data_IF_565540457401
#
_entry.id   IF_565540457401
#
_cell.length_a   1.000
_cell.length_b   1.000
_cell.length_c   1.000
_cell.angle_alpha   90.00
_cell.angle_beta   90.00
_cell.angle_gamma   90.00
#
_symmetry.space_group_name_H-M   'P 1'
#
loop_
_entity.id
_entity.type
_entity.pdbx_description
1 polymer ?
#
# COMPACT_ATOMS: atom_id res chain seq x y z
N UNK A 1 -29.54 -41.00 5.38
CA UNK A 1 -28.72 -40.00 6.09
C UNK A 1 -28.43 -39.07 4.59
N UNK A 2 -28.98 -38.08 4.62
CA UNK A 2 -28.41 -36.81 3.73
C UNK A 2 -27.07 -36.42 3.46
N UNK A 3 -26.42 -36.14 3.00
CA UNK A 3 -25.14 -35.50 2.92
C UNK A 3 -25.73 -34.23 2.31
N UNK A 4 -26.07 -33.35 3.22
CA UNK A 4 -25.81 -32.27 2.68
C UNK A 4 -24.47 -31.41 2.12
N UNK A 5 -24.07 -31.41 0.96
CA UNK A 5 -23.29 -30.78 0.20
C UNK A 5 -23.40 -29.27 0.87
N UNK A 6 -22.37 -29.00 1.58
CA UNK A 6 -21.67 -27.61 1.83
C UNK A 6 -21.47 -26.59 0.28
N UNK A 7 -22.64 -25.85 0.06
CA UNK A 7 -22.44 -25.09 -1.38
C UNK A 7 -21.17 -24.32 -0.78
N UNK A 8 -20.32 -24.31 -1.02
CA UNK A 8 -19.05 -23.17 -0.99
C UNK A 8 -19.28 -22.38 -1.44
N UNK A 9 -20.03 -21.17 -1.20
CA UNK A 9 -19.93 -19.81 -2.09
C UNK A 9 -18.47 -19.13 -2.14
N UNK A 10 -17.98 -19.30 -3.09
CA UNK A 10 -16.92 -18.55 -3.53
C UNK A 10 -16.99 -17.41 -3.23
N UNK A 11 -16.58 -17.11 -1.85
CA UNK A 11 -16.85 -15.43 -1.88
C UNK A 11 -15.49 -15.06 -2.55
N UNK A 12 -15.44 -13.55 -2.95
CA UNK A 12 -14.05 -13.11 -3.56
C UNK A 12 -13.16 -12.80 -2.43
N UNK A 13 -11.81 -12.97 -3.38
CA UNK A 13 -10.60 -12.91 -2.51
C UNK A 13 -10.53 -11.11 -2.08
N UNK A 14 -10.81 -10.16 -2.97
CA UNK A 14 -10.85 -8.96 -2.68
C UNK A 14 -12.37 -8.24 -2.64
N UNK A 15 -12.70 -7.64 -1.61
CA UNK A 15 -13.62 -6.56 -1.92
C UNK A 15 -13.23 -5.13 -2.45
N UNK A 16 -14.46 -4.56 -3.15
CA UNK A 16 -13.91 -3.41 -3.91
C UNK A 16 -15.20 -2.30 -3.30
N UNK A 17 -14.97 -1.19 -2.87
CA UNK A 17 -15.97 -0.23 -2.55
C UNK A 17 -15.33 1.35 -2.84
N UNK A 18 -16.62 1.73 -3.75
CA UNK A 18 -16.05 3.27 -4.12
C UNK A 18 -17.56 4.20 -3.49
N UNK A 19 -16.38 5.22 -2.83
CA UNK A 19 -17.13 6.33 -2.01
C UNK A 19 -15.96 7.43 -1.90
N UNK A 20 -16.90 8.88 -2.58
CA UNK A 20 -16.24 10.23 -3.22
C UNK A 20 -14.78 10.04 -2.88
N UNK A 21 -14.15 9.63 -4.42
CA UNK A 21 -13.38 9.26 -4.56
C UNK A 21 -12.06 8.46 -4.53
N UNK A 22 -12.45 7.84 -3.34
CA UNK A 22 -11.81 6.65 -2.17
C UNK A 22 -12.22 5.31 -2.56
N UNK A 23 -11.36 4.34 -3.40
CA UNK A 23 -11.14 3.06 -3.81
C UNK A 23 -11.12 2.19 -2.39
N UNK A 24 -12.00 1.53 -1.62
CA UNK A 24 -10.85 0.81 -0.88
C UNK A 24 -11.00 -0.70 -1.27
N UNK A 25 -9.95 -1.26 -1.29
CA UNK A 25 -9.92 -2.55 -1.42
C UNK A 25 -9.32 -3.30 -0.33
N UNK A 26 -10.26 -4.25 0.19
CA UNK A 26 -9.95 -5.16 1.16
C UNK A 26 -9.94 -6.73 1.24
N UNK A 27 -8.31 -6.94 1.50
CA UNK A 27 -8.33 -8.09 1.44
C UNK A 27 -9.45 -9.08 2.57
N UNK A 28 -9.64 -10.13 1.51
CA UNK A 28 -11.01 -11.10 2.12
C UNK A 28 -10.29 -12.38 1.90
N UNK A 29 -9.56 -13.18 3.02
CA UNK A 29 -9.23 -13.97 3.14
C UNK A 29 -8.91 -14.25 4.75
N UNK A 30 -10.14 -14.02 5.78
CA UNK A 30 -9.85 -14.11 6.92
C UNK A 30 -9.28 -14.88 7.35
N UNK A 31 -9.77 -16.82 6.82
CA UNK A 31 -9.54 -17.55 7.30
C UNK A 31 -7.84 -18.15 7.18
N UNK A 32 -7.47 -17.31 6.35
CA UNK A 32 -5.92 -17.52 5.88
C UNK A 32 -5.27 -16.99 6.42
N UNK A 33 -5.58 -15.64 7.30
CA UNK A 33 -5.40 -14.49 7.82
C UNK A 33 -4.75 -13.71 6.60
N UNK A 34 -5.51 -13.57 5.33
CA UNK A 34 -5.13 -12.62 4.24
C UNK A 34 -4.32 -13.07 4.21
N UNK A 35 -3.08 -14.05 3.85
CA UNK A 35 -1.96 -14.53 3.02
C UNK A 35 -2.22 -13.94 1.71
N UNK A 36 -0.80 -14.10 0.96
CA UNK A 36 -0.87 -13.34 0.00
C UNK A 36 -0.75 -14.43 -1.06
N UNK A 37 -1.96 -15.25 -1.43
CA UNK A 37 -2.01 -15.77 -2.60
C UNK A 37 -1.68 -15.59 -4.08
N UNK A 38 -1.30 -16.57 -5.08
CA UNK A 38 -1.29 -15.78 -6.39
C UNK A 38 -3.04 -15.55 -6.75
N UNK A 39 -3.66 -16.05 -6.20
CA UNK A 39 -5.32 -15.11 -6.72
C UNK A 39 -5.43 -14.14 -5.84
N UNK A 40 -4.98 -14.21 -5.03
CA UNK A 40 -5.27 -12.41 -4.32
C UNK A 40 -4.40 -11.63 -4.81
N UNK A 41 -3.19 -11.87 -5.16
CA UNK A 41 -2.14 -11.08 -6.08
C UNK A 41 -2.71 -10.51 -7.47
N UNK A 42 -3.24 -11.32 -7.84
CA UNK A 42 -3.57 -11.29 -9.37
C UNK A 42 -4.89 -10.23 -9.36
N UNK A 43 -5.80 -10.50 -8.33
CA UNK A 43 -6.99 -9.83 -7.55
C UNK A 43 -6.48 -7.83 -7.72
N UNK A 44 -5.42 -7.96 -7.06
CA UNK A 44 -4.96 -7.02 -6.23
C UNK A 44 -4.52 -6.15 -7.37
N UNK A 45 -3.36 -6.55 -8.20
CA UNK A 45 -3.24 -6.38 -9.28
C UNK A 45 -3.97 -5.57 -10.40
N UNK A 46 -5.03 -6.76 -10.83
CA UNK A 46 -6.88 -6.06 -11.53
C UNK A 46 -7.00 -5.01 -11.19
N UNK A 47 -7.53 -4.80 -10.06
CA UNK A 47 -7.83 -3.44 -8.89
C UNK A 47 -6.96 -2.69 -9.31
N UNK A 48 -5.69 -2.60 -8.87
CA UNK A 48 -4.79 -1.37 -9.14
C UNK A 48 -4.93 -1.12 -10.65
N UNK A 49 -4.36 -1.69 -11.67
CA UNK A 49 -4.94 -1.15 -13.19
C UNK A 49 -5.59 -0.76 -13.34
N UNK A 50 -7.41 -1.29 -12.96
CA UNK A 50 -8.57 -0.87 -13.22
C UNK A 50 -8.16 0.81 -12.22
N UNK A 51 -7.78 1.25 -11.50
CA UNK A 51 -7.66 2.35 -10.25
C UNK A 51 -7.08 3.39 -11.23
N UNK A 52 -5.72 2.91 -12.22
CA UNK A 52 -5.07 3.69 -12.45
C UNK A 52 -5.90 4.58 -13.75
N UNK A 53 -6.94 3.73 -14.34
CA UNK A 53 -7.32 4.24 -15.21
C UNK A 53 -8.93 5.42 -15.72
N UNK A 54 -9.26 5.08 -13.84
CA UNK A 54 -10.69 5.29 -13.01
C UNK A 54 -10.80 6.89 -12.99
N UNK A 55 -11.17 7.87 -13.31
CA UNK A 55 -11.22 9.37 -12.90
C UNK A 55 -11.81 9.56 -11.83
N UNK A 56 -12.91 8.48 -10.87
CA UNK A 56 -13.46 8.59 -9.48
C UNK A 56 -11.98 7.57 -8.70
N UNK A 57 -11.70 6.81 -9.22
CA UNK A 57 -10.33 6.67 -8.03
C UNK A 57 -9.27 7.43 -7.57
N UNK A 58 -9.69 8.55 -6.50
CA UNK A 58 -8.62 9.54 -6.55
C UNK A 58 -7.79 9.33 -5.17
N UNK A 59 -7.96 8.41 -3.95
CA UNK A 59 -6.95 7.28 -3.63
C UNK A 59 -7.54 5.87 -2.89
N UNK A 60 -6.52 5.30 -3.25
CA UNK A 60 -7.07 3.46 -3.10
C UNK A 60 -6.25 3.68 -1.82
N UNK A 61 -7.26 2.64 -0.60
CA UNK A 61 -7.25 2.21 0.75
C UNK A 61 -6.65 0.77 0.36
N UNK A 62 -6.24 0.31 0.72
CA UNK A 62 -5.80 -1.33 1.00
C UNK A 62 -6.22 -1.65 2.70
N UNK A 63 -7.19 -1.80 2.74
CA UNK A 63 -7.88 -2.30 3.86
C UNK A 63 -7.95 -4.08 3.97
N UNK A 64 -8.53 -4.88 5.31
CA UNK A 64 -8.62 -6.48 5.54
C UNK A 64 -9.77 -6.48 6.14
N UNK A 65 -10.26 -7.86 6.50
CA UNK A 65 -10.92 -8.52 6.96
C UNK A 65 -10.53 -9.70 7.96
N UNK A 66 -11.58 -9.96 8.89
CA UNK A 66 -10.58 -10.87 9.96
C UNK A 66 -9.56 -10.42 11.19
N UNK A 67 -8.99 -11.21 11.47
CA UNK A 67 -8.52 -10.98 12.77
C UNK A 67 -6.56 -10.19 12.12
N UNK A 68 -6.45 -10.53 11.19
CA UNK A 68 -5.23 -10.03 10.67
C UNK A 68 -5.10 -9.06 9.55
N UNK A 69 -4.46 -7.99 9.50
CA UNK A 69 -3.96 -7.32 7.92
C UNK A 69 -3.66 -8.58 6.84
N UNK A 70 -2.10 -8.96 6.97
CA UNK A 70 -1.84 -10.05 5.92
C UNK A 70 -0.71 -10.69 7.05
N UNK A 71 -0.39 -11.98 6.99
CA UNK A 71 0.48 -12.49 7.19
C UNK A 71 1.55 -13.11 6.81
N UNK A 72 1.39 -12.31 5.36
CA UNK A 72 2.68 -12.80 4.31
C UNK A 72 2.21 -13.56 3.49
N UNK A 73 3.40 -14.46 2.23
CA UNK A 73 2.59 -14.92 1.50
C UNK A 73 2.20 -16.39 2.09
N UNK A 74 1.55 -17.34 1.37
CA UNK A 74 0.64 -18.40 1.27
C UNK A 74 1.51 -19.32 1.24
N UNK A 75 1.90 -20.07 2.80
CA UNK A 75 2.84 -21.17 3.09
C UNK A 75 2.41 -22.44 2.74
N UNK A 76 1.10 -22.65 2.51
CA UNK A 76 0.45 -23.61 2.00
C UNK A 76 1.05 -23.91 0.24
N UNK A 77 0.36 -22.59 -0.34
CA UNK A 77 0.90 -22.99 -1.80
C UNK A 77 2.75 -23.00 -2.30
N UNK A 78 2.91 -21.99 -1.44
CA UNK A 78 4.32 -22.47 -1.29
C UNK A 78 4.84 -23.48 -1.38
N UNK A 79 4.28 -24.31 -0.44
CA UNK A 79 5.00 -25.85 0.16
C UNK A 79 4.09 -27.00 -1.08
N UNK A 80 3.28 -26.36 -1.58
CA UNK A 80 2.60 -27.52 -2.64
C UNK A 80 3.13 -28.04 -3.66
N UNK A 81 3.90 -26.73 -4.67
CA UNK A 81 5.20 -26.75 -5.28
C UNK A 81 6.59 -26.37 -5.12
N UNK A 82 7.31 -27.54 -5.02
CA UNK A 82 8.49 -26.80 -4.62
C UNK A 82 9.47 -26.15 -5.52
N UNK A 83 9.37 -26.58 -6.63
CA UNK A 83 10.17 -26.17 -8.13
C UNK A 83 10.67 -24.84 -8.04
N UNK A 84 11.64 -24.37 -8.59
CA UNK A 84 12.37 -23.08 -8.83
C UNK A 84 11.44 -22.24 -9.34
N UNK A 85 10.80 -22.67 -10.80
CA UNK A 85 10.07 -21.83 -11.59
C UNK A 85 8.97 -21.48 -11.50
N UNK A 86 8.30 -22.21 -10.07
CA UNK A 86 6.97 -21.79 -9.09
C UNK A 86 7.41 -20.63 -8.15
N UNK A 87 8.46 -20.41 -7.68
CA UNK A 87 9.25 -19.69 -6.55
C UNK A 87 9.17 -18.38 -7.35
N UNK A 88 10.17 -18.75 -8.43
CA UNK A 88 10.39 -17.50 -9.58
C UNK A 88 9.17 -16.90 -9.90
N UNK A 89 8.07 -17.39 -10.06
CA UNK A 89 6.72 -16.78 -10.36
C UNK A 89 6.14 -15.98 -9.67
N UNK A 90 6.12 -16.77 -8.28
CA UNK A 90 5.91 -16.27 -7.21
C UNK A 90 6.09 -14.72 -6.59
N UNK A 91 7.95 -14.45 -6.53
CA UNK A 91 8.44 -13.38 -6.11
C UNK A 91 8.03 -12.40 -7.04
N UNK A 92 8.57 -13.01 -8.58
CA UNK A 92 7.83 -11.99 -9.82
C UNK A 92 6.53 -11.08 -9.25
N UNK A 93 5.07 -12.36 -9.22
CA UNK A 93 4.35 -11.79 -8.91
C UNK A 93 4.05 -10.74 -7.75
N UNK A 94 4.91 -10.87 -6.52
CA UNK A 94 4.59 -9.80 -5.54
C UNK A 94 5.55 -9.01 -5.93
N UNK A 95 6.39 -9.17 -6.59
CA UNK A 95 7.32 -7.69 -6.78
C UNK A 95 6.91 -6.96 -7.89
N UNK A 96 6.15 -7.44 -8.63
CA UNK A 96 5.15 -6.80 -9.83
C UNK A 96 3.55 -5.50 -9.00
N UNK A 97 3.55 -6.38 -7.83
CA UNK A 97 2.26 -5.90 -7.11
C UNK A 97 2.87 -4.92 -6.38
N UNK A 98 4.22 -4.76 -5.57
CA UNK A 98 5.11 -3.70 -5.45
C UNK A 98 4.96 -2.17 -5.94
N UNK A 99 5.51 -3.02 -7.07
CA UNK A 99 5.77 -2.36 -8.40
C UNK A 99 4.25 -1.08 -8.79
N UNK A 100 3.48 -2.35 -8.88
CA UNK A 100 2.47 -1.33 -9.06
C UNK A 100 1.42 -0.20 -8.35
N UNK A 101 1.68 -0.97 -7.21
CA UNK A 101 1.17 0.39 -5.81
C UNK A 101 2.13 1.58 -6.40
N UNK A 102 3.69 1.57 -6.38
CA UNK A 102 4.30 2.37 -6.33
C UNK A 102 4.42 3.31 -7.41
N UNK A 103 3.72 2.77 -8.41
CA UNK A 103 3.93 3.31 -9.93
C UNK A 103 2.01 3.55 -10.06
N UNK A 104 1.36 3.63 -9.45
CA UNK A 104 0.30 4.39 -9.70
C UNK A 104 -0.01 5.54 -9.31
N UNK A 105 -0.64 6.06 -10.75
CA UNK A 105 -1.10 7.68 -10.06
C UNK A 105 -1.57 8.38 -9.34
N UNK A 106 -2.29 6.98 -8.36
CA UNK A 106 -3.18 7.65 -7.01
C UNK A 106 -2.16 7.09 -5.61
N UNK A 107 -2.55 7.70 -5.12
CA UNK A 107 -1.81 7.90 -3.75
C UNK A 107 -2.73 6.45 -3.37
N UNK A 108 -1.74 5.71 -2.18
CA UNK A 108 -2.21 4.10 -1.40
C UNK A 108 -2.28 4.18 -0.66
N UNK A 109 -2.85 3.89 0.41
CA UNK A 109 -2.86 4.38 2.17
C UNK A 109 -3.12 2.71 2.34
N UNK A 110 -2.23 2.36 3.29
CA UNK A 110 -2.46 0.73 4.16
C UNK A 110 -3.50 1.39 5.46
N UNK A 111 -4.48 0.31 5.36
CA UNK A 111 -5.39 0.16 7.21
C UNK A 111 -5.01 -0.68 7.59
N UNK A 112 -4.26 -0.53 8.45
CA UNK A 112 -3.95 -1.80 9.36
C UNK A 112 -4.15 -1.90 10.98
N UNK A 113 -5.43 -3.01 10.87
CA UNK A 113 -5.96 -3.04 12.19
C UNK A 113 -5.76 -4.22 12.93
N UNK A 114 -4.39 -4.83 12.20
CA UNK A 114 -3.86 -6.17 13.34
C UNK A 114 -2.78 -6.48 12.64
N UNK A 115 -2.23 -7.74 12.50
CA UNK A 115 -0.89 -8.47 12.44
C UNK A 115 -0.60 -8.24 10.82
N UNK A 116 0.82 -7.36 10.74
CA UNK A 116 1.02 -7.42 8.96
C UNK A 116 2.74 -7.85 9.56
N UNK A 117 2.56 -9.06 8.42
CA UNK A 117 4.09 -9.86 8.49
C UNK A 117 4.55 -10.05 7.41
N UNK A 118 6.02 -10.00 7.24
CA UNK A 118 6.90 -11.07 6.16
C UNK A 118 6.66 -9.95 4.88
N UNK A 119 5.47 -10.67 3.75
CA UNK A 119 4.91 -9.77 2.70
C UNK A 119 3.97 -9.21 3.41
N UNK A 120 3.06 -9.35 4.12
CA UNK A 120 2.02 -8.29 4.65
C UNK A 120 2.33 -7.13 5.14
N UNK A 121 3.89 -6.98 5.95
CA UNK A 121 4.48 -5.87 6.55
C UNK A 121 5.18 -5.29 5.02
N UNK A 122 5.84 -5.60 4.25
CA UNK A 122 6.17 -5.16 2.77
C UNK A 122 4.99 -4.75 2.22
N UNK A 123 4.25 -4.82 2.14
CA UNK A 123 2.54 -4.46 1.41
C UNK A 123 2.33 -2.99 2.16
N UNK A 124 2.78 -3.07 3.62
CA UNK A 124 2.05 -1.90 4.71
C UNK A 124 3.57 -1.25 3.88
N UNK A 125 4.88 -1.30 4.15
CA UNK A 125 6.11 -0.38 3.50
C UNK A 125 5.80 0.16 1.97
N UNK A 126 4.91 -0.29 1.11
CA UNK A 126 5.17 -0.21 0.01
C UNK A 126 4.14 0.50 -0.34
N UNK A 127 3.07 0.68 0.12
CA UNK A 127 2.22 1.94 0.66
C UNK A 127 2.66 3.58 0.88
N UNK A 128 2.35 4.30 -0.14
CA UNK A 128 2.65 5.47 0.08
C UNK A 128 2.25 6.08 1.48
N UNK A 129 1.46 5.96 2.06
CA UNK A 129 1.35 6.33 3.46
C UNK A 129 0.18 4.80 4.23
N UNK A 130 0.73 5.49 5.61
CA UNK A 130 -0.11 3.74 6.30
C UNK A 130 -1.06 4.44 7.55
N UNK A 131 -1.82 4.13 8.14
CA UNK A 131 -2.37 4.15 9.36
C UNK A 131 -3.07 3.00 10.32
N UNK A 132 -2.29 2.87 11.31
CA UNK A 132 -2.60 1.61 11.77
C UNK A 132 -3.23 1.39 13.22
N UNK A 133 -4.11 0.58 13.88
CA UNK A 133 -4.52 0.70 14.73
C UNK A 133 -3.84 0.41 16.11
N UNK A 134 -3.93 0.77 17.40
CA UNK A 134 -2.89 0.61 18.42
C UNK A 134 -2.36 -0.55 18.82
N UNK A 135 -3.20 -1.39 18.42
CA UNK A 135 -3.41 -2.90 18.36
C UNK A 135 -2.48 -3.66 17.57
N UNK A 136 -2.34 -3.10 16.10
CA UNK A 136 -1.52 -3.27 15.38
C UNK A 136 0.07 -3.95 15.65
N UNK A 137 0.30 -4.95 14.91
CA UNK A 137 1.65 -5.80 15.22
C UNK A 137 2.46 -5.72 13.54
N UNK A 138 3.81 -5.55 13.54
CA UNK A 138 4.40 -5.31 12.59
C UNK A 138 5.89 -6.43 12.89
N UNK A 139 6.35 -7.21 11.61
CA UNK A 139 7.29 -8.15 11.25
C UNK A 139 7.82 -8.60 10.27
N UNK A 140 9.24 -8.65 9.76
CA UNK A 140 9.43 -9.85 9.16
C UNK A 140 10.64 -11.04 9.32
N UNK A 141 9.45 -11.72 9.86
CA UNK A 141 9.79 -12.85 10.60
C UNK A 141 10.35 -14.23 10.12
N UNK A 142 10.67 -14.04 8.52
CA UNK A 142 11.06 -14.83 8.14
C UNK A 142 12.26 -15.91 8.42
N UNK A 143 13.16 -15.55 8.91
CA UNK A 143 14.61 -15.84 9.80
C UNK A 143 14.08 -17.02 10.92
N UNK A 144 12.84 -16.96 11.24
CA UNK A 144 12.03 -17.65 12.41
C UNK A 144 12.05 -18.92 12.16
N UNK A 145 11.98 -19.21 10.55
CA UNK A 145 11.26 -20.35 9.90
C UNK A 145 12.70 -21.19 8.76
N UNK A 146 13.94 -20.38 8.80
CA UNK A 146 14.96 -20.94 8.27
C UNK A 146 14.88 -19.67 6.87
N UNK A 147 13.71 -18.68 6.27
CA UNK A 147 14.31 -17.94 5.20
C UNK A 147 14.93 -16.03 5.87
N UNK A 148 15.32 -15.48 5.08
CA UNK A 148 15.52 -14.30 5.27
C UNK A 148 14.27 -13.36 4.34
N UNK A 149 13.72 -11.97 4.57
CA UNK A 149 12.62 -11.51 4.74
C UNK A 149 13.43 -10.93 3.01
N UNK A 150 13.67 -11.57 2.10
CA UNK A 150 14.67 -10.80 0.97
C UNK A 150 14.06 -9.30 0.41
N UNK A 151 12.31 -9.91 -0.21
CA UNK A 151 11.88 -9.47 -0.65
C UNK A 151 11.18 -8.22 0.02
N UNK A 152 10.68 -8.77 0.95
CA UNK A 152 10.21 -7.16 1.86
C UNK A 152 11.05 -6.38 2.77
N UNK A 153 12.08 -6.74 2.63
CA UNK A 153 13.02 -5.82 2.67
C UNK A 153 13.70 -4.43 1.85
N UNK A 154 13.14 -4.51 0.33
CA UNK A 154 12.99 -3.61 -0.16
C UNK A 154 12.43 -2.49 -0.14
N UNK A 155 11.13 -3.06 0.44
CA UNK A 155 10.08 -2.02 0.70
C UNK A 155 10.87 -1.17 2.08
N UNK A 156 11.10 -2.28 2.83
CA UNK A 156 11.41 -1.96 4.41
C UNK A 156 12.43 -0.70 4.94
N UNK A 157 13.34 -0.96 3.97
CA UNK A 157 14.73 -0.17 3.92
C UNK A 157 14.85 1.63 2.68
N UNK A 158 13.37 1.39 2.17
CA UNK A 158 12.86 2.60 1.64
C UNK A 158 11.98 3.22 2.57
N UNK A 159 11.13 2.66 3.53
CA UNK A 159 10.47 3.15 4.25
C UNK A 159 10.88 3.40 5.34
N UNK A 160 11.96 3.07 6.18
CA UNK A 160 12.76 3.08 7.55
C UNK A 160 13.88 2.92 7.62
N UNK A 161 14.66 3.70 8.65
CA UNK A 161 15.82 3.56 8.93
C UNK A 161 16.64 2.31 8.86
N UNK A 162 17.92 2.26 8.11
CA UNK A 162 18.90 0.92 7.99
C UNK A 162 18.80 0.27 9.54
N UNK A 163 19.29 0.51 10.13
CA UNK A 163 19.02 0.02 12.02
C UNK A 163 18.11 -0.63 12.01
N UNK A 164 16.74 0.21 11.79
CA UNK A 164 15.16 -0.33 11.98
C UNK A 164 14.88 -1.71 11.41
N UNK A 165 15.08 -1.32 10.18
CA UNK A 165 15.20 -2.41 8.93
C UNK A 165 15.84 -3.57 9.33
N UNK A 166 17.46 -3.73 9.72
CA UNK A 166 17.80 -4.72 9.87
C UNK A 166 18.06 -5.41 11.29
N UNK A 167 17.23 -4.78 12.12
CA UNK A 167 16.61 -5.41 13.71
C UNK A 167 15.58 -6.43 13.32
N UNK A 168 14.17 -5.71 12.40
CA UNK A 168 13.53 -6.11 11.75
C UNK A 168 13.90 -7.87 11.32
N UNK A 169 14.71 -7.50 10.25
CA UNK A 169 14.79 -8.91 9.72
C UNK A 169 15.52 -9.54 10.20
N UNK A 170 16.71 -9.35 11.06
CA UNK A 170 17.46 -10.43 11.63
C UNK A 170 16.84 -10.93 12.68
N UNK A 171 16.36 -9.79 13.70
CA UNK A 171 15.14 -11.25 15.10
C UNK A 171 14.07 -11.55 14.85
N UNK A 172 13.53 -11.10 13.27
CA UNK A 172 11.52 -11.40 13.23
C UNK A 172 11.15 -10.89 14.28
N UNK A 173 11.47 -10.33 15.69
CA UNK A 173 10.71 -9.96 16.35
C UNK A 173 9.21 -8.81 15.65
N UNK A 174 7.99 -8.91 16.62
CA UNK A 174 7.00 -8.01 16.28
C UNK A 174 7.60 -6.74 16.85
N UNK A 175 6.90 -5.73 16.12
CA UNK A 175 7.17 -4.29 16.53
C UNK A 175 5.55 -4.08 16.89
N UNK A 176 4.92 -3.26 18.07
CA UNK A 176 4.04 -2.76 18.37
C UNK A 176 4.11 -1.31 17.31
N UNK A 177 2.35 -0.96 17.40
CA UNK A 177 2.20 0.43 16.51
C UNK A 177 2.79 1.61 16.81
N UNK A 178 2.99 1.87 17.59
CA UNK A 178 3.62 3.42 18.47
C UNK A 178 5.39 2.88 17.55
N UNK A 179 5.85 1.97 18.18
CA UNK A 179 7.37 1.70 17.20
C UNK A 179 7.39 1.82 15.77
N UNK A 180 6.31 0.96 15.53
CA UNK A 180 6.43 1.75 13.85
C UNK A 180 5.96 2.65 13.32
N UNK A 181 5.78 3.71 13.93
CA UNK A 181 5.36 4.88 13.93
C UNK A 181 6.85 6.03 13.76
N UNK A 182 7.04 5.51 15.33
CA UNK A 182 8.42 6.23 15.50
C UNK A 182 9.16 5.86 14.47
N UNK A 183 9.76 4.59 13.73
CA UNK A 183 10.72 4.14 13.05
C UNK A 183 10.28 4.85 11.86
N UNK A 184 9.09 5.28 10.92
CA UNK A 184 8.71 5.63 9.98
C UNK A 184 7.73 4.80 8.93
N UNK A 185 7.86 4.25 9.72
CA UNK A 185 6.94 2.45 8.85
C UNK A 185 5.17 3.05 8.55
N UNK A 186 4.58 3.53 10.25
CA UNK A 186 3.29 4.02 9.49
C UNK A 186 3.33 5.39 10.44
N UNK A 187 2.18 6.38 9.57
CA UNK A 187 2.18 7.48 9.46
C UNK A 187 1.38 8.07 10.79
N UNK A 188 0.30 7.52 11.07
CA UNK A 188 -0.52 7.58 12.31
C UNK A 188 -1.46 6.73 12.59
N UNK A 189 -0.96 6.51 14.34
CA UNK A 189 -1.61 5.05 15.51
C UNK A 189 -2.87 6.20 16.02
N UNK A 190 -3.80 5.22 15.95
CA UNK A 190 -5.66 5.60 16.63
C UNK A 190 -5.89 4.22 16.85
N UNK A 191 -7.12 4.65 18.22
CA UNK A 191 -7.90 3.78 18.60
C UNK A 191 -8.30 2.66 17.40
N UNK A 192 -9.01 1.71 17.78
CA UNK A 192 -9.17 0.60 16.52
C UNK A 192 -10.40 0.51 15.88
N UNK A 193 -11.37 1.34 16.76
CA UNK A 193 -12.57 2.14 16.79
C UNK A 193 -12.41 3.28 15.81
N UNK A 194 -11.31 3.85 15.62
CA UNK A 194 -11.36 4.85 14.63
C UNK A 194 -10.05 4.95 13.92
N UNK A 195 -10.16 3.88 13.60
CA UNK A 195 -9.15 3.46 12.13
C UNK A 195 -9.70 3.23 10.99
N UNK A 196 -10.88 3.39 10.88
CA UNK A 196 -11.36 3.40 9.61
C UNK A 196 -11.60 4.46 9.10
N UNK A 197 -12.23 5.79 10.23
CA UNK A 197 -12.28 6.82 10.22
C UNK A 197 -11.13 7.86 9.41
N UNK A 198 -10.13 7.22 10.40
CA UNK A 198 -9.36 7.97 10.28
C UNK A 198 -8.10 7.99 8.85
N UNK A 199 -8.58 6.70 8.46
CA UNK A 199 -8.22 6.15 7.00
C UNK A 199 -8.64 6.66 6.00
N UNK A 200 -10.34 6.47 6.16
CA UNK A 200 -10.82 7.44 5.49
C UNK A 200 -11.06 9.04 5.29
N UNK A 201 -10.82 9.75 6.50
CA UNK A 201 -10.70 11.03 6.52
C UNK A 201 -8.85 11.52 6.00
N UNK A 202 -7.83 10.77 5.99
CA UNK A 202 -6.85 10.97 5.11
C UNK A 202 -7.09 10.99 3.92
N UNK A 203 -7.47 9.51 3.31
CA UNK A 203 -8.18 9.71 1.78
C UNK A 203 -9.07 11.17 0.98
N UNK A 204 -9.83 11.49 2.08
CA UNK A 204 -10.63 12.53 1.47
C UNK A 204 -9.80 13.89 1.54
N UNK A 205 -8.86 14.11 2.61
CA UNK A 205 -8.32 15.34 2.51
C UNK A 205 -6.87 15.41 1.25
N UNK A 206 -6.82 14.42 0.82
CA UNK A 206 -6.01 13.82 -0.49
C UNK A 206 -6.51 13.81 -1.82
N UNK A 207 -7.88 13.33 -1.68
CA UNK A 207 -9.04 12.82 -2.97
C UNK A 207 -9.09 14.49 -3.12
N UNK A 208 -9.24 15.11 -2.32
CA UNK A 208 -9.71 16.84 -2.35
C UNK A 208 -8.64 17.50 -3.15
N UNK A 209 -7.50 16.75 -3.76
CA UNK A 209 -6.59 18.16 -4.74
C UNK A 209 -6.48 17.89 -5.57
N UNK A 210 -6.00 18.73 -6.30
CA UNK A 210 -5.88 18.09 -8.03
C UNK A 210 -5.30 16.94 -8.00
N UNK A 211 -5.80 15.88 -8.77
CA UNK A 211 -5.46 14.47 -9.22
C UNK A 211 -4.09 14.76 -10.30
N UNK A 212 -4.04 15.02 -10.93
CA UNK A 212 -2.68 15.56 -11.63
C UNK A 212 -1.63 16.01 -11.03
N UNK A 213 -1.89 16.88 -10.21
CA UNK A 213 -0.43 17.37 -9.26
C UNK A 213 -0.49 16.15 -8.43
N UNK A 214 -1.26 15.76 -7.71
CA UNK A 214 -1.11 13.93 -6.75
C UNK A 214 -0.04 13.27 -7.45
N UNK A 215 -0.48 12.74 -8.82
CA UNK A 215 -0.06 11.69 -9.94
C UNK A 215 1.43 12.38 -10.10
N UNK A 216 1.76 14.14 -10.82
CA UNK A 216 2.95 13.93 -10.74
C UNK A 216 4.04 14.05 -9.88
N UNK A 217 3.24 14.61 -8.47
CA UNK A 217 4.43 14.42 -7.24
C UNK A 217 4.42 13.21 -6.92
N UNK A 218 3.31 12.07 -6.54
CA UNK A 218 3.72 10.74 -6.73
C UNK A 218 5.12 10.25 -7.79
N UNK A 219 4.77 10.42 -9.06
CA UNK A 219 5.86 9.92 -9.65
C UNK A 219 7.30 10.67 -9.36
N UNK A 220 7.48 11.37 -9.51
CA UNK A 220 8.41 12.32 -9.28
C UNK A 220 9.37 12.04 -7.54
N UNK A 221 8.51 11.58 -6.97
CA UNK A 221 8.59 11.50 -5.02
C UNK A 221 9.84 10.23 -5.59
N UNK A 222 8.75 9.09 -5.76
CA UNK A 222 9.79 7.67 -6.11
C UNK A 222 11.32 7.85 -7.39
N UNK A 223 11.25 8.75 -8.17
CA UNK A 223 11.76 8.82 -9.63
C UNK A 223 12.98 9.37 -9.05
N UNK A 224 12.99 10.47 -8.00
CA UNK A 224 13.77 11.17 -7.40
C UNK A 224 14.58 10.51 -6.90
N UNK A 225 14.59 9.55 -5.72
CA UNK A 225 15.16 9.19 -4.53
C UNK A 225 16.20 7.93 -5.06
N UNK A 226 15.92 7.40 -6.74
CA UNK A 226 17.11 6.91 -7.32
C UNK A 226 18.13 7.19 -7.84
N UNK A 227 18.03 8.59 -7.88
CA UNK A 227 18.74 9.48 -8.85
C UNK A 227 20.54 10.26 -7.63
N UNK A 228 21.64 10.47 -8.31
CA UNK A 228 22.07 10.72 -7.77
C UNK A 228 21.59 12.74 -7.61
N UNK A 229 21.91 12.99 -6.46
CA UNK A 229 21.60 14.74 -5.87
C UNK A 229 21.62 15.37 -6.72
N UNK A 230 22.69 15.57 -7.66
CA UNK A 230 22.55 16.84 -9.19
C UNK A 230 21.43 16.02 -10.16
N UNK A 231 21.35 14.90 -10.06
CA UNK A 231 20.72 14.40 -11.29
C UNK A 231 19.14 14.55 -10.68
N UNK A 232 18.71 14.20 -9.12
CA UNK A 232 17.16 14.00 -8.99
C UNK A 232 16.81 15.89 -8.85
N UNK A 233 17.81 16.99 -8.53
CA UNK A 233 17.56 18.46 -8.85
C UNK A 233 17.42 18.94 -10.53
N UNK A 234 17.59 18.26 -10.97
CA UNK A 234 17.28 18.65 -12.93
C UNK A 234 16.37 18.03 -12.80
N UNK A 235 15.81 16.69 -12.29
CA UNK A 235 14.54 16.33 -12.76
C UNK A 235 13.34 17.35 -12.02
N UNK A 236 13.37 17.02 -10.95
CA UNK A 236 12.65 17.82 -9.97
C UNK A 236 12.21 19.40 -10.52
N UNK A 237 13.54 20.09 -11.02
CA UNK A 237 13.32 21.36 -11.70
C UNK A 237 12.00 21.30 -12.65
N UNK A 238 12.47 20.17 -14.17
CA UNK A 238 11.63 19.82 -15.02
C UNK A 238 10.23 19.73 -14.37
N UNK A 239 10.02 18.96 -13.46
CA UNK A 239 8.86 18.58 -13.03
C UNK A 239 7.85 19.43 -12.22
N UNK A 240 8.60 20.67 -11.98
CA UNK A 240 7.93 21.59 -11.25
C UNK A 240 7.47 23.15 -12.49
N UNK A 241 7.86 22.72 -13.23
CA UNK A 241 8.32 23.68 -14.24
C UNK A 241 7.18 23.01 -14.95
N UNK A 242 6.80 21.92 -15.36
CA UNK A 242 5.55 20.57 -15.92
C UNK A 242 4.27 21.44 -15.48
N UNK A 243 4.16 21.15 -14.13
CA UNK A 243 3.25 21.26 -12.97
C UNK A 243 2.67 22.69 -13.14
N UNK A 244 3.94 23.50 -13.02
CA UNK A 244 3.08 25.09 -12.93
C UNK A 244 3.05 25.35 -14.30
N UNK A 245 2.68 24.48 -15.50
CA UNK A 245 2.43 24.76 -16.78
C UNK A 245 0.77 24.54 -17.28
N UNK A 246 0.50 23.73 -15.93
CA UNK A 246 -0.96 22.90 -15.66
C UNK A 246 -1.88 24.05 -15.33
N UNK A 247 -2.98 24.05 -15.20
CA UNK A 247 -4.27 24.58 -15.55
C UNK A 247 -4.83 24.39 -13.85
N UNK A 248 -4.59 23.42 -13.62
CA UNK A 248 -5.13 23.54 -12.01
C UNK A 248 -3.77 24.55 -11.25
N UNK A 249 -2.92 24.33 -11.70
CA UNK A 249 -1.73 25.07 -11.17
C UNK A 249 -1.64 26.81 -10.69
N UNK A 250 -2.31 27.54 -12.48
CA UNK A 250 -3.26 28.57 -12.08
C UNK A 250 -3.77 28.76 -11.33
N UNK A 251 -5.51 27.76 -11.50
CA UNK A 251 -6.75 27.87 -10.79
C UNK A 251 -5.77 28.20 -8.97
N UNK A 252 -4.83 26.99 -8.85
CA UNK A 252 -4.56 26.89 -7.30
C UNK A 252 -4.00 28.32 -7.07
N UNK A 253 -2.98 28.51 -7.73
CA UNK A 253 -2.75 30.33 -7.22
C UNK A 253 -3.72 31.32 -7.17
N UNK A 254 -4.50 31.50 -8.02
CA UNK A 254 -5.68 32.53 -8.70
C UNK A 254 -6.64 32.11 -7.24
N UNK A 255 -6.87 30.87 -6.95
CA UNK A 255 -7.86 30.80 -5.47
C UNK A 255 -6.91 30.90 -4.15
N UNK A 256 -5.90 30.54 -4.08
CA UNK A 256 -4.81 31.44 -2.91
C UNK A 256 -5.08 33.13 -2.42
N UNK A 257 -4.78 33.53 -3.96
CA UNK A 257 -4.76 34.83 -4.02
C UNK A 257 -5.42 35.49 -3.41
N UNK A 258 -7.22 35.09 -4.24
CA UNK A 258 -8.29 35.58 -4.29
C UNK A 258 -9.04 34.67 -2.85
N UNK A 259 -8.37 34.28 -1.95
CA UNK A 259 -8.82 33.54 -0.70
C UNK A 259 -10.42 32.89 -0.60
N UNK A 260 -10.13 32.05 -2.29
CA UNK A 260 -11.33 31.11 -2.56
C UNK A 260 -11.44 29.92 -2.43
N UNK A 261 -12.07 29.02 -2.43
CA UNK A 261 -11.50 27.50 -3.05
C UNK A 261 -11.28 27.15 -3.98
N UNK A 262 -10.57 26.78 -4.77
CA UNK A 262 -10.04 26.01 -6.23
C UNK A 262 -11.13 24.88 -6.50
N UNK A 263 -11.47 24.90 -8.14
CA UNK A 263 -11.84 24.15 -8.69
C UNK A 263 -11.13 23.37 -9.44
N UNK A 264 -10.87 21.92 -9.28
CA UNK A 264 -9.37 21.58 -9.86
C UNK A 264 -10.50 20.37 -11.42
N UNK A 265 -9.47 20.77 -11.86
CA UNK A 265 -10.03 19.98 -13.53
C UNK A 265 -9.45 19.33 -14.27
N UNK A 266 -8.16 18.68 -13.16
CA UNK A 266 -7.26 17.43 -13.23
C UNK A 266 -6.56 17.47 -14.87
N UNK A 267 -5.98 18.94 -15.40
CA UNK A 267 -5.36 19.15 -16.28
C UNK A 267 -4.50 20.37 -16.59
#
# INVERSE_FOLDING_TARGET
MTAMARMTTNAPVLLEEHDRGVLRLTLNRPDARNALSAALMSALLEALARAAEDPQARVVVIASAGPAFCAGHDLREMRADQRRETYDRLFAQCSELMLAIVRLPRPVIAEVHGIATAAGCQLVATCDLAVAAEDARFATPGVNIGLFCSTPMVALTRAVGRKAAMEMLLTGKLIDAETARAIGLVNRVVPREELRDAAESLAREIAGKSALTVAIGKEAFYRQAELDLAAAYRYAAEVMTTNMLAHDAGEGIDAFLAKRKPVWHDH
#
